data_IF_952997439230
#
_entry.id   IF_952997439230
#
_cell.length_a   1.000
_cell.length_b   1.000
_cell.length_c   1.000
_cell.angle_alpha   90.00
_cell.angle_beta   90.00
_cell.angle_gamma   90.00
#
_symmetry.space_group_name_H-M   'P 1'
#
loop_
_entity.id
_entity.type
_entity.pdbx_description
1 polymer ?
#
# COMPACT_ATOMS: atom_id res chain seq x y z
N UNK A 1 41.52 1.24 19.28
CA UNK A 1 40.89 1.83 17.86
C UNK A 1 40.96 1.42 16.67
N UNK A 2 39.41 1.64 16.48
CA UNK A 2 38.51 1.57 15.29
C UNK A 2 39.57 2.14 14.10
N UNK A 3 39.86 1.69 12.69
CA UNK A 3 41.13 2.23 11.90
C UNK A 3 40.05 2.68 10.66
N UNK A 4 39.38 4.14 11.12
CA UNK A 4 38.87 4.57 10.59
C UNK A 4 39.43 6.24 9.43
N UNK A 5 39.33 5.14 8.20
CA UNK A 5 40.18 5.40 6.84
C UNK A 5 39.35 6.46 6.84
N UNK A 6 39.39 7.84 6.59
CA UNK A 6 38.28 9.14 6.27
C UNK A 6 39.49 10.46 5.48
N UNK A 7 38.22 10.87 4.34
CA UNK A 7 39.39 12.04 3.61
C UNK A 7 39.87 12.37 4.69
N UNK A 8 41.01 13.35 4.27
CA UNK A 8 42.01 14.37 5.07
C UNK A 8 40.88 15.79 5.37
N UNK A 9 40.93 16.45 6.28
CA UNK A 9 39.75 17.36 6.83
C UNK A 9 38.77 17.19 6.77
N UNK A 10 38.05 16.15 6.63
CA UNK A 10 36.31 15.96 6.50
C UNK A 10 35.62 16.33 7.47
N UNK A 11 36.31 16.76 8.88
CA UNK A 11 35.51 17.21 9.82
C UNK A 11 35.47 18.95 9.75
N UNK A 12 36.86 19.52 9.23
CA UNK A 12 37.04 20.79 9.05
C UNK A 12 35.99 21.71 8.21
N UNK A 13 35.69 20.87 6.58
CA UNK A 13 34.55 21.44 5.76
C UNK A 13 33.30 20.70 5.02
N UNK A 14 32.74 20.80 6.20
CA UNK A 14 31.21 19.96 5.46
C UNK A 14 30.97 19.59 4.00
N UNK A 15 31.34 20.29 3.36
CA UNK A 15 31.65 19.41 1.97
C UNK A 15 32.50 18.79 1.51
N UNK A 16 33.51 18.55 2.56
CA UNK A 16 34.09 16.95 2.20
C UNK A 16 33.64 15.78 2.90
N UNK A 17 33.08 14.92 2.19
CA UNK A 17 32.81 13.72 2.66
C UNK A 17 33.36 13.03 3.52
N UNK A 18 33.49 11.60 4.83
CA UNK A 18 33.87 10.92 5.12
C UNK A 18 34.83 9.79 4.59
N UNK A 19 34.23 9.88 3.38
CA UNK A 19 34.88 8.72 2.01
C UNK A 19 36.30 9.06 1.80
N UNK A 20 36.98 7.66 1.92
CA UNK A 20 38.45 7.78 2.21
C UNK A 20 38.81 8.22 0.31
N UNK A 21 40.13 9.31 0.76
CA UNK A 21 40.61 10.14 -0.96
C UNK A 21 42.07 9.74 -0.50
N UNK A 22 43.06 9.53 -1.56
CA UNK A 22 44.33 9.68 -1.57
C UNK A 22 44.89 11.08 -1.24
N UNK A 23 45.54 11.06 0.14
CA UNK A 23 46.12 12.73 -0.03
C UNK A 23 47.08 13.00 -1.09
N UNK A 24 46.89 14.01 -2.19
CA UNK A 24 47.65 14.67 -3.38
C UNK A 24 48.53 15.41 -2.95
N UNK A 25 47.85 16.67 -2.03
CA UNK A 25 48.81 18.01 -1.64
C UNK A 25 50.19 17.52 -1.37
N UNK A 26 50.98 18.23 -1.80
CA UNK A 26 52.83 18.26 -1.44
C UNK A 26 52.75 18.18 -0.05
N UNK A 27 52.72 19.81 0.47
CA UNK A 27 52.36 19.67 2.21
C UNK A 27 51.48 18.95 2.63
N UNK A 28 50.41 17.78 2.39
CA UNK A 28 49.68 17.37 3.52
C UNK A 28 50.54 16.61 4.35
N UNK A 29 50.19 16.37 5.85
CA UNK A 29 50.48 16.31 6.65
C UNK A 29 50.50 14.44 6.53
N UNK A 30 48.57 14.45 6.34
CA UNK A 30 48.50 12.78 6.26
C UNK A 30 49.29 12.56 5.11
N UNK A 31 49.55 12.76 3.68
CA UNK A 31 50.42 11.99 2.80
C UNK A 31 51.95 11.42 3.24
N UNK A 32 52.61 12.76 4.14
CA UNK A 32 53.92 12.69 4.77
C UNK A 32 53.79 11.31 6.15
N UNK A 33 52.77 11.04 6.46
CA UNK A 33 52.65 10.06 7.69
C UNK A 33 52.67 10.83 8.81
N UNK A 34 52.61 12.02 8.94
CA UNK A 34 52.48 13.25 10.64
C UNK A 34 51.68 12.47 11.59
N UNK A 35 52.47 12.39 12.10
CA UNK A 35 51.25 12.40 13.52
C UNK A 35 50.45 13.14 13.65
N UNK A 36 48.88 13.10 14.43
CA UNK A 36 47.78 13.74 14.47
C UNK A 36 47.22 14.40 13.42
N UNK A 37 47.91 13.48 12.18
CA UNK A 37 47.07 13.58 10.86
C UNK A 37 45.57 12.93 10.20
N UNK A 38 45.78 11.46 11.07
CA UNK A 38 45.24 10.02 11.08
C UNK A 38 45.97 9.08 10.24
N UNK A 39 45.48 8.14 9.70
CA UNK A 39 45.83 6.93 9.20
C UNK A 39 45.33 6.75 7.85
N UNK A 40 46.94 6.45 7.33
CA UNK A 40 46.76 6.66 5.75
C UNK A 40 46.88 4.92 5.26
N UNK A 41 45.10 4.81 4.52
CA UNK A 41 45.17 3.66 3.95
C UNK A 41 46.36 3.03 3.41
N UNK A 42 47.10 1.77 3.69
CA UNK A 42 48.34 0.63 3.13
C UNK A 42 47.75 -0.41 3.39
N UNK A 43 48.50 -1.58 2.46
CA UNK A 43 47.91 -2.57 3.00
C UNK A 43 48.65 -3.62 3.99
N UNK A 44 49.72 -3.11 4.67
CA UNK A 44 49.39 -3.56 6.07
C UNK A 44 48.42 -3.26 6.93
N UNK A 45 47.83 -2.79 6.59
CA UNK A 45 46.34 -2.80 7.85
C UNK A 45 45.16 -3.66 7.11
N UNK A 46 45.24 -4.50 6.20
CA UNK A 46 44.40 -5.47 5.50
C UNK A 46 44.29 -6.42 6.79
N UNK A 47 42.88 -7.45 6.70
CA UNK A 47 42.56 -7.98 7.57
C UNK A 47 42.77 -9.42 7.12
N UNK A 48 43.26 -10.92 8.10
CA UNK A 48 43.44 -12.13 7.11
C UNK A 48 42.16 -12.72 6.95
N UNK A 49 42.71 -13.25 5.54
CA UNK A 49 41.07 -14.23 4.73
C UNK A 49 40.44 -14.71 5.80
N UNK A 50 39.08 -14.12 5.88
CA UNK A 50 37.76 -14.79 6.33
C UNK A 50 36.97 -15.67 5.09
N UNK A 51 36.35 -16.26 5.07
CA UNK A 51 35.39 -16.94 4.18
C UNK A 51 33.67 -15.95 4.56
N UNK A 52 33.19 -15.04 3.64
CA UNK A 52 32.21 -14.21 4.02
C UNK A 52 31.24 -15.46 4.10
N UNK A 53 29.97 -15.04 4.43
CA UNK A 53 28.90 -15.67 4.37
C UNK A 53 28.42 -15.49 2.91
N UNK A 54 27.34 -16.30 2.05
CA UNK A 54 27.16 -16.51 0.96
C UNK A 54 25.86 -15.40 0.85
N UNK A 55 25.75 -14.68 -0.09
CA UNK A 55 24.59 -14.36 -0.20
C UNK A 55 23.50 -14.85 -1.29
N UNK A 56 22.22 -14.80 -0.67
CA UNK A 56 21.17 -15.82 -1.13
C UNK A 56 20.02 -15.00 -1.74
N UNK A 57 19.65 -15.55 -3.04
CA UNK A 57 18.42 -14.52 -3.58
C UNK A 57 17.44 -15.81 -4.27
N UNK A 58 17.44 -16.99 -3.90
CA UNK A 58 16.53 -18.25 -4.47
C UNK A 58 16.96 -19.54 -3.71
N UNK A 59 16.34 -20.50 -4.33
CA UNK A 59 16.46 -21.96 -3.50
C UNK A 59 17.93 -22.71 -4.20
N UNK A 60 18.28 -22.06 -5.52
CA UNK A 60 19.68 -22.77 -5.92
C UNK A 60 20.70 -22.24 -5.22
N UNK A 61 20.29 -20.85 -4.71
CA UNK A 61 21.70 -20.17 -4.22
C UNK A 61 22.34 -21.29 -3.30
N UNK A 62 21.66 -22.33 -2.85
CA UNK A 62 22.17 -22.97 -1.46
C UNK A 62 23.17 -24.43 -1.78
N UNK A 63 23.27 -24.71 -3.15
CA UNK A 63 24.36 -25.27 -3.61
C UNK A 63 25.58 -24.66 -3.73
N UNK A 64 25.94 -23.69 -3.34
CA UNK A 64 26.88 -22.99 -2.98
C UNK A 64 28.13 -23.51 -2.31
N UNK A 65 28.87 -23.19 -1.54
CA UNK A 65 29.84 -23.34 -0.51
C UNK A 65 29.45 -22.08 0.89
N UNK A 66 28.35 -22.94 1.45
CA UNK A 66 27.71 -21.61 2.81
C UNK A 66 28.42 -21.82 4.07
N UNK A 67 29.60 -22.36 4.07
CA UNK A 67 30.05 -22.88 5.12
C UNK A 67 30.30 -21.61 6.49
N UNK A 68 30.23 -20.26 5.99
CA UNK A 68 30.49 -19.27 6.76
C UNK A 68 29.23 -18.77 7.03
N UNK A 69 27.82 -19.41 7.07
CA UNK A 69 26.37 -18.86 7.19
C UNK A 69 25.96 -18.08 5.80
N UNK A 70 25.10 -18.12 5.73
CA UNK A 70 23.74 -17.53 4.82
C UNK A 70 23.25 -16.00 5.21
N UNK A 71 23.57 -15.13 4.28
CA UNK A 71 23.22 -13.42 3.94
C UNK A 71 21.68 -13.76 3.22
N UNK A 72 20.48 -13.39 3.41
CA UNK A 72 19.18 -13.44 2.47
C UNK A 72 19.24 -11.99 2.11
N UNK A 73 19.40 -11.91 0.89
CA UNK A 73 19.58 -10.60 0.19
C UNK A 73 18.01 -9.47 0.17
N UNK A 74 18.54 -8.31 0.43
CA UNK A 74 17.55 -7.36 1.05
C UNK A 74 16.02 -7.39 -0.10
N UNK A 75 16.46 -7.27 -1.40
CA UNK A 75 15.37 -7.21 -2.12
C UNK A 75 14.57 -8.60 -2.41
N UNK A 76 14.91 -9.71 -1.26
CA UNK A 76 13.92 -10.93 -1.43
C UNK A 76 12.35 -10.61 -0.37
N UNK A 77 11.45 -10.65 -0.74
CA UNK A 77 10.23 -10.27 -0.20
C UNK A 77 9.81 -11.11 0.81
N UNK A 78 9.22 -11.06 1.87
CA UNK A 78 8.95 -12.02 3.07
C UNK A 78 8.50 -13.51 2.62
N UNK A 79 7.54 -14.01 1.93
CA UNK A 79 6.73 -14.72 1.16
C UNK A 79 8.16 -15.36 1.04
N UNK A 80 8.93 -15.23 -0.09
CA UNK A 80 10.05 -16.04 -0.18
C UNK A 80 11.47 -16.11 0.75
N UNK A 81 10.86 -15.03 2.04
CA UNK A 81 12.43 -15.03 2.91
C UNK A 81 11.53 -16.53 3.52
N UNK A 82 10.84 -16.72 3.69
CA UNK A 82 10.08 -18.07 4.64
C UNK A 82 10.41 -18.99 4.33
N UNK A 83 10.71 -19.28 3.01
CA UNK A 83 11.11 -20.67 2.22
C UNK A 83 12.21 -20.88 2.46
N UNK A 84 13.17 -20.02 2.35
CA UNK A 84 14.69 -19.52 1.90
C UNK A 84 14.82 -20.14 3.64
N UNK A 85 14.42 -19.22 4.67
CA UNK A 85 15.11 -19.61 6.14
C UNK A 85 14.41 -21.10 6.50
N UNK A 86 13.24 -21.67 6.23
CA UNK A 86 13.15 -23.36 6.55
C UNK A 86 14.23 -23.47 5.82
N UNK A 87 14.28 -23.66 4.33
CA UNK A 87 15.27 -24.29 4.04
C UNK A 87 16.96 -24.37 4.55
N UNK A 88 17.00 -23.37 5.10
CA UNK A 88 18.52 -22.62 5.63
C UNK A 88 18.30 -23.85 6.80
N UNK A 89 16.92 -23.59 7.67
CA UNK A 89 17.40 -24.56 9.13
C UNK A 89 17.47 -25.80 8.69
N UNK A 90 16.57 -26.25 7.67
CA UNK A 90 16.81 -27.92 7.13
C UNK A 90 18.00 -28.36 6.65
N UNK A 91 19.16 -27.15 6.36
CA UNK A 91 20.55 -27.60 5.99
C UNK A 91 21.51 -27.38 7.40
N UNK A 92 21.21 -26.76 8.30
CA UNK A 92 21.64 -26.41 9.66
C UNK A 92 22.33 -24.98 9.53
N UNK A 93 22.31 -24.25 8.18
CA UNK A 93 23.07 -23.30 7.84
C UNK A 93 22.66 -22.07 8.64
N UNK A 94 23.59 -21.21 9.44
CA UNK A 94 23.12 -20.11 10.12
C UNK A 94 23.02 -18.80 8.91
N UNK A 95 21.68 -17.85 9.44
CA UNK A 95 21.39 -16.56 8.92
C UNK A 95 21.86 -15.41 9.38
N UNK A 96 22.99 -14.86 8.73
CA UNK A 96 23.23 -13.83 9.47
C UNK A 96 22.85 -12.95 9.78
N UNK A 97 21.49 -12.34 8.85
CA UNK A 97 20.47 -11.41 9.15
C UNK A 97 19.31 -11.44 9.46
N UNK A 98 19.58 -12.47 11.17
CA UNK A 98 18.52 -12.93 11.42
C UNK A 98 17.08 -11.81 11.85
N UNK A 99 16.97 -10.59 11.93
CA UNK A 99 16.31 -9.60 12.08
C UNK A 99 15.34 -9.71 10.55
N UNK A 100 15.73 -10.00 9.72
CA UNK A 100 15.07 -10.09 8.37
C UNK A 100 14.06 -11.40 8.37
N UNK A 101 14.79 -12.33 8.98
CA UNK A 101 13.91 -13.87 8.89
C UNK A 101 12.91 -13.49 10.01
N UNK A 102 13.00 -12.92 11.23
CA UNK A 102 12.17 -12.83 12.58
C UNK A 102 11.09 -11.83 12.01
N UNK A 103 11.76 -10.83 11.61
CA UNK A 103 10.38 -9.98 10.59
C UNK A 103 9.41 -10.84 9.59
N UNK A 104 9.91 -11.50 9.19
CA UNK A 104 9.17 -12.07 8.21
C UNK A 104 8.05 -13.07 8.25
N UNK A 105 8.66 -14.03 9.69
CA UNK A 105 7.53 -14.68 10.68
C UNK A 105 6.45 -14.18 11.53
N UNK A 106 6.55 -13.17 11.62
CA UNK A 106 5.50 -12.12 11.99
C UNK A 106 4.68 -11.96 11.12
N UNK A 107 4.78 -11.33 9.74
CA UNK A 107 4.39 -10.90 8.41
C UNK A 107 3.59 -12.25 8.40
N UNK A 108 4.11 -13.37 8.43
CA UNK A 108 2.98 -14.67 7.94
C UNK A 108 2.23 -14.74 8.96
N UNK A 109 2.45 -14.54 10.48
CA UNK A 109 1.09 -14.85 11.50
C UNK A 109 0.54 -13.62 11.36
N UNK A 110 0.55 -12.61 11.08
CA UNK A 110 -0.36 -11.52 10.67
C UNK A 110 -1.52 -11.64 9.96
N UNK A 111 -0.75 -12.43 8.49
CA UNK A 111 -1.44 -13.09 7.46
C UNK A 111 -2.41 -14.25 7.57
N UNK A 112 -1.98 -14.85 8.24
CA UNK A 112 -3.19 -16.16 9.31
C UNK A 112 -4.46 -15.72 10.00
N UNK A 113 -4.06 -14.51 10.64
CA UNK A 113 -4.71 -13.73 11.70
C UNK A 113 -5.64 -13.24 10.96
N UNK A 114 -5.01 -12.70 9.48
CA UNK A 114 -6.00 -11.74 8.46
C UNK A 114 -7.24 -12.86 8.14
N UNK A 115 -6.31 -13.79 7.71
CA UNK A 115 -7.22 -14.95 6.86
C UNK A 115 -8.22 -15.66 8.15
N UNK A 116 -8.18 -15.79 9.03
CA UNK A 116 -8.88 -16.40 9.96
C UNK A 116 -10.11 -15.62 10.47
N UNK A 117 -9.60 -14.41 10.59
CA UNK A 117 -11.03 -13.10 10.74
C UNK A 117 -11.83 -13.15 9.69
N UNK A 118 -11.20 -12.86 8.42
CA UNK A 118 -11.92 -13.48 6.84
C UNK A 118 -13.56 -14.17 6.94
N UNK A 119 -12.23 -15.36 7.44
CA UNK A 119 -13.44 -16.55 7.54
C UNK A 119 -14.34 -16.73 8.65
N UNK A 120 -13.84 -16.35 10.06
CA UNK A 120 -15.13 -15.84 11.13
C UNK A 120 -15.96 -15.10 10.75
N UNK A 121 -15.77 -14.02 10.16
CA UNK A 121 -17.32 -13.06 9.51
C UNK A 121 -17.65 -13.33 9.00
N UNK A 122 -17.73 -14.40 7.77
CA UNK A 122 -18.35 -15.06 6.59
C UNK A 122 -18.99 -16.39 6.80
N UNK A 123 -18.23 -17.26 8.36
CA UNK A 123 -19.10 -18.22 9.08
C UNK A 123 -20.04 -17.44 9.68
N UNK A 124 -20.09 -16.07 10.19
CA UNK A 124 -20.91 -15.39 10.90
C UNK A 124 -22.13 -14.73 10.46
N UNK A 125 -22.02 -14.56 9.61
CA UNK A 125 -23.13 -14.27 7.99
C UNK A 125 -23.56 -15.36 7.91
N UNK A 126 -23.31 -16.62 7.79
CA UNK A 126 -23.86 -17.96 7.13
C UNK A 126 -24.86 -17.88 8.76
N UNK A 127 -24.56 -17.80 9.82
CA UNK A 127 -25.15 -18.14 10.63
C UNK A 127 -26.74 -17.37 10.99
N UNK A 128 -26.29 -15.89 10.57
CA UNK A 128 -27.53 -15.12 10.34
C UNK A 128 -28.92 -15.56 9.54
N UNK A 129 -28.06 -15.86 8.64
CA UNK A 129 -29.35 -16.49 6.68
C UNK A 129 -29.92 -17.23 7.59
N UNK A 130 -29.50 -18.81 8.20
CA UNK A 130 -30.04 -19.99 8.95
C UNK A 130 -30.77 -19.73 9.66
N UNK A 131 -31.31 -18.74 10.59
CA UNK A 131 -31.96 -18.81 11.91
C UNK A 131 -33.21 -17.59 11.07
N UNK A 132 -33.35 -17.25 9.77
CA UNK A 132 -34.51 -16.14 9.45
C UNK A 132 -35.21 -17.28 8.81
N UNK A 133 -34.94 -18.58 8.44
CA UNK A 133 -35.88 -19.62 7.83
C UNK A 133 -36.96 -20.18 8.26
N UNK A 134 -36.98 -20.13 10.12
CA UNK A 134 -37.92 -21.23 10.90
C UNK A 134 -39.05 -20.10 11.17
N UNK A 135 -38.81 -18.53 11.05
CA UNK A 135 -40.37 -18.20 11.39
C UNK A 135 -41.33 -17.53 10.74
N UNK A 136 -41.07 -18.02 9.25
CA UNK A 136 -41.30 -17.06 7.97
C UNK A 136 -42.70 -18.27 7.43
N UNK A 137 -43.13 -19.53 8.07
CA UNK A 137 -43.85 -19.81 7.40
C UNK A 137 -45.74 -19.79 8.14
N UNK A 138 -46.41 -18.73 8.30
CA UNK A 138 -47.18 -18.43 8.34
C UNK A 138 -48.02 -17.08 7.53
N UNK A 139 -48.69 -17.07 6.74
CA UNK A 139 -49.65 -16.19 6.35
C UNK A 139 -48.99 -15.73 4.61
N UNK A 140 -49.76 -15.98 3.88
CA UNK A 140 -49.88 -15.37 2.41
C UNK A 140 -50.75 -14.37 1.91
N UNK A 141 -50.35 -13.47 0.66
CA UNK A 141 -51.45 -13.13 -0.46
C UNK A 141 -51.74 -11.44 -0.06
N UNK A 142 -50.98 -10.16 -0.49
CA UNK A 142 -51.64 -9.54 -1.61
C UNK A 142 -50.54 -8.67 -2.00
N UNK A 143 -50.50 -8.30 -3.66
CA UNK A 143 -50.16 -7.45 -4.73
C UNK A 143 -49.02 -7.49 -4.93
N UNK A 144 -48.80 -7.08 -6.47
CA UNK A 144 -47.63 -6.57 -7.49
C UNK A 144 -46.32 -5.37 -6.97
N UNK A 145 -45.62 -5.73 -7.26
CA UNK A 145 -44.46 -5.04 -7.95
C UNK A 145 -42.95 -4.61 -7.36
N UNK A 146 -42.06 -4.77 -8.72
CA UNK A 146 -40.44 -4.24 -8.65
C UNK A 146 -39.01 -5.35 -7.90
N UNK A 147 -38.53 -5.35 -8.75
CA UNK A 147 -37.10 -5.48 -8.10
C UNK A 147 -36.32 -6.54 -7.25
N UNK A 148 -35.58 -7.54 -7.91
CA UNK A 148 -34.19 -8.09 -7.45
C UNK A 148 -33.15 -7.07 -6.47
N UNK A 149 -32.63 -8.28 -5.44
CA UNK A 149 -30.92 -8.10 -5.22
C UNK A 149 -30.42 -9.01 -4.39
N UNK A 150 -30.27 -10.02 -4.61
CA UNK A 150 -29.12 -10.86 -3.62
C UNK A 150 -28.00 -10.07 -3.33
N UNK A 151 -27.55 -9.99 -2.00
CA UNK A 151 -25.88 -9.73 -1.89
C UNK A 151 -25.11 -10.60 -0.90
N UNK A 152 -23.94 -10.51 -1.18
CA UNK A 152 -22.73 -11.60 -0.34
C UNK A 152 -21.77 -10.66 -0.66
N UNK A 153 -20.57 -10.07 0.40
CA UNK A 153 -19.48 -10.14 0.80
C UNK A 153 -18.27 -9.53 1.64
N UNK A 154 -18.00 -9.88 1.88
CA UNK A 154 -16.23 -9.60 2.31
C UNK A 154 -15.68 -8.62 2.68
N UNK A 155 -14.44 -9.13 3.53
CA UNK A 155 -13.52 -8.21 4.44
C UNK A 155 -12.10 -7.20 4.10
N UNK A 156 -11.71 -6.04 4.78
CA UNK A 156 -10.40 -5.99 4.32
C UNK A 156 -9.61 -5.59 6.09
N UNK A 157 -8.56 -5.17 5.86
CA UNK A 157 -7.76 -5.15 7.06
C UNK A 157 -6.55 -4.14 6.58
N UNK A 158 -5.28 -3.59 6.95
CA UNK A 158 -4.95 -3.46 8.46
C UNK A 158 -4.40 -2.19 8.91
N UNK A 159 -4.80 -1.53 9.88
CA UNK A 159 -4.53 0.20 10.31
C UNK A 159 -2.95 0.11 10.85
N UNK A 160 -2.77 0.93 10.76
CA UNK A 160 -1.63 2.17 12.16
C UNK A 160 -2.50 2.88 12.83
N UNK A 161 -2.39 2.50 13.97
CA UNK A 161 -3.10 4.03 15.01
C UNK A 161 -2.77 4.71 15.65
N UNK A 162 -3.08 6.30 15.35
CA UNK A 162 -3.27 7.50 15.77
C UNK A 162 -4.69 7.93 16.48
N UNK A 163 -4.63 8.78 17.37
CA UNK A 163 -5.75 8.59 18.01
C UNK A 163 -6.56 9.85 17.65
N UNK A 164 -6.39 10.39 16.14
CA UNK A 164 -8.00 11.29 16.02
C UNK A 164 -9.05 10.75 15.09
N UNK A 165 -9.86 10.33 14.94
CA UNK A 165 -11.11 10.78 14.39
C UNK A 165 -11.04 10.74 12.75
N UNK A 166 -9.98 10.10 11.79
CA UNK A 166 -9.86 10.52 10.99
C UNK A 166 -10.81 10.74 9.65
N UNK A 167 -11.27 12.05 9.76
CA UNK A 167 -12.37 12.29 8.76
C UNK A 167 -11.99 11.54 7.88
N UNK A 168 -13.12 11.42 6.93
CA UNK A 168 -13.56 10.28 5.89
C UNK A 168 -13.55 10.99 4.83
N UNK A 169 -12.11 10.93 3.97
CA UNK A 169 -11.93 11.60 2.55
C UNK A 169 -12.39 10.85 1.40
N UNK A 170 -13.12 11.95 0.55
CA UNK A 170 -13.14 11.37 -1.12
C UNK A 170 -12.51 12.63 -2.00
N UNK A 171 -11.62 11.68 -2.30
CA UNK A 171 -10.74 12.70 -3.26
C UNK A 171 -11.29 12.78 -4.83
N UNK A 172 -11.04 13.91 -5.58
CA UNK A 172 -11.07 14.10 -6.90
C UNK A 172 -10.49 14.75 -7.65
N UNK A 173 -10.59 14.33 -8.89
CA UNK A 173 -9.13 14.75 -9.76
C UNK A 173 -9.38 15.74 -10.57
N UNK A 174 -8.40 17.09 -10.97
CA UNK A 174 -8.70 18.80 -10.79
C UNK A 174 -9.30 18.83 -11.86
N UNK A 175 -9.31 17.73 -12.52
CA UNK A 175 -10.44 18.18 -14.07
C UNK A 175 -12.29 17.86 -13.37
N UNK A 176 -12.56 17.33 -12.67
CA UNK A 176 -13.83 16.81 -12.13
C UNK A 176 -13.98 18.21 -10.60
N UNK A 177 -13.13 18.76 -10.20
CA UNK A 177 -13.71 19.44 -8.80
C UNK A 177 -14.56 20.60 -9.18
N UNK A 178 -13.77 21.26 -10.46
CA UNK A 178 -15.50 22.13 -11.13
C UNK A 178 -16.62 21.45 -11.31
N UNK A 179 -16.71 20.24 -11.70
CA UNK A 179 -18.16 19.88 -11.84
C UNK A 179 -19.16 19.63 -10.71
N UNK A 180 -18.16 18.91 -9.48
CA UNK A 180 -18.85 18.69 -7.99
C UNK A 180 -18.90 20.23 -7.82
N UNK A 181 -18.97 21.53 -7.68
CA UNK A 181 -18.80 23.13 -7.50
C UNK A 181 -20.04 23.09 -8.05
N UNK A 182 -20.08 23.01 -9.55
CA UNK A 182 -21.44 23.18 -10.46
C UNK A 182 -22.78 22.24 -9.87
N UNK A 183 -22.83 21.41 -9.32
CA UNK A 183 -23.74 20.74 -8.47
C UNK A 183 -24.16 18.98 -8.87
N UNK A 184 -22.74 18.54 -9.35
CA UNK A 184 -23.07 17.14 -9.13
C UNK A 184 -23.05 16.36 -8.32
N UNK A 185 -24.05 15.21 -8.12
CA UNK A 185 -23.99 14.80 -6.39
C UNK A 185 -23.90 12.92 -6.87
N UNK A 186 -23.95 12.84 -8.08
CA UNK A 186 -22.96 11.18 -7.97
C UNK A 186 -21.72 11.21 -8.75
N UNK A 187 -21.01 10.34 -7.99
CA UNK A 187 -19.85 9.77 -8.45
C UNK A 187 -19.37 7.79 -8.71
N UNK A 188 -18.89 7.55 -10.12
CA UNK A 188 -18.71 6.59 -9.85
C UNK A 188 -17.00 5.69 -9.86
N UNK A 189 -16.86 5.12 -9.64
CA UNK A 189 -15.60 4.53 -8.62
C UNK A 189 -15.13 3.29 -8.84
N UNK A 190 -13.99 2.56 -8.85
CA UNK A 190 -13.82 1.39 -9.17
C UNK A 190 -13.23 1.22 -7.76
N UNK A 191 -13.45 1.44 -6.91
CA UNK A 191 -12.65 1.07 -5.62
C UNK A 191 -13.53 1.72 -4.46
N UNK A 192 -13.65 0.66 -3.45
CA UNK A 192 -14.73 1.19 -2.27
C UNK A 192 -13.81 1.77 -1.52
N UNK A 193 -14.33 2.50 -0.98
CA UNK A 193 -13.92 3.52 -0.24
C UNK A 193 -14.41 3.05 0.86
N UNK A 194 -14.95 2.52 1.59
CA UNK A 194 -15.94 1.61 2.59
C UNK A 194 -17.00 2.81 3.13
N UNK A 195 -17.52 3.90 2.59
CA UNK A 195 -18.48 5.10 2.82
C UNK A 195 -19.75 4.15 3.15
N UNK A 196 -20.56 4.80 4.17
CA UNK A 196 -21.77 4.86 4.46
C UNK A 196 -22.49 5.60 4.59
N UNK A 197 -24.19 5.58 4.44
CA UNK A 197 -24.99 6.67 4.16
C UNK A 197 -25.17 7.29 5.49
N UNK A 198 -24.85 8.32 5.41
CA UNK A 198 -24.86 9.87 6.48
C UNK A 198 -23.53 9.58 7.08
N UNK A 199 -22.42 8.96 6.33
CA UNK A 199 -21.20 9.67 6.78
C UNK A 199 -20.68 10.90 6.39
N UNK A 200 -20.26 11.85 7.10
CA UNK A 200 -19.53 12.97 6.75
C UNK A 200 -18.09 12.81 6.33
N UNK A 201 -18.12 13.43 5.00
CA UNK A 201 -16.52 13.29 4.35
C UNK A 201 -16.28 14.67 3.93
N UNK A 202 -14.90 14.40 3.60
CA UNK A 202 -14.09 15.76 3.31
C UNK A 202 -13.54 15.51 1.84
N UNK A 203 -14.15 16.53 1.07
CA UNK A 203 -14.03 16.93 -0.32
C UNK A 203 -12.13 17.44 -0.47
N UNK A 204 -11.25 16.89 -0.74
CA UNK A 204 -10.24 17.17 -1.66
C UNK A 204 -9.73 17.01 -3.52
N UNK A 205 -8.81 17.78 -3.83
CA UNK A 205 -8.45 17.57 -4.75
C UNK A 205 -7.01 16.40 -4.68
N UNK A 206 -7.35 15.31 -5.41
CA UNK A 206 -6.40 14.04 -5.22
C UNK A 206 -4.69 14.87 -5.71
N UNK A 207 -4.71 15.49 -6.28
CA UNK A 207 -3.51 16.14 -7.22
C UNK A 207 -2.99 17.11 -6.45
N UNK A 208 -3.42 18.37 -5.76
CA UNK A 208 -2.85 19.50 -4.78
C UNK A 208 -3.31 18.82 -3.18
N UNK A 209 -4.20 18.14 -2.69
CA UNK A 209 -4.31 18.12 -1.27
C UNK A 209 -4.70 18.89 -0.98
N UNK A 210 -5.42 19.51 -1.47
CA UNK A 210 -6.35 21.16 -1.01
C UNK A 210 -8.08 21.00 -1.03
N UNK A 211 -8.40 21.08 0.63
CA UNK A 211 -9.91 20.63 0.52
C UNK A 211 -11.21 21.72 0.38
N UNK A 212 -11.57 21.35 -1.03
CA UNK A 212 -12.40 21.99 -1.52
C UNK A 212 -14.37 22.21 -1.09
N UNK A 213 -14.51 21.88 0.34
CA UNK A 213 -15.63 21.40 0.70
C UNK A 213 -16.33 20.30 1.31
N UNK A 214 -17.09 20.30 1.99
CA UNK A 214 -17.39 18.72 3.00
C UNK A 214 -18.76 18.46 2.14
N UNK A 215 -19.23 17.43 2.98
CA UNK A 215 -20.73 16.77 2.37
C UNK A 215 -20.73 15.73 3.42
N UNK A 216 -22.22 14.96 3.10
CA UNK A 216 -22.69 13.84 3.08
C UNK A 216 -23.30 12.90 2.75
N UNK A 217 -22.42 11.59 2.73
CA UNK A 217 -23.22 10.47 1.76
C UNK A 217 -24.72 10.25 2.00
N UNK A 218 -25.30 10.21 0.55
CA UNK A 218 -26.52 9.84 0.64
C UNK A 218 -27.38 8.68 -0.06
N UNK A 219 -26.09 8.07 -0.70
CA UNK A 219 -26.68 6.73 -1.02
C UNK A 219 -25.02 5.67 -1.57
N UNK A 220 -25.26 4.54 -1.24
CA UNK A 220 -24.10 3.60 -1.66
C UNK A 220 -24.95 2.50 -2.38
N UNK A 221 -24.34 2.23 -3.61
CA UNK A 221 -24.85 1.27 -4.41
C UNK A 221 -23.40 0.56 -5.20
N UNK A 222 -23.35 -0.22 -5.26
CA UNK A 222 -22.34 -1.26 -6.54
C UNK A 222 -23.05 -1.70 -7.69
N UNK A 223 -22.95 -1.68 -8.84
CA UNK A 223 -23.46 -1.97 -10.37
C UNK A 223 -21.95 -2.97 -11.40
N UNK A 224 -22.56 -3.48 -12.21
CA UNK A 224 -20.99 -3.77 -13.40
C UNK A 224 -21.64 -2.75 -13.86
N UNK A 225 -20.32 -2.24 -14.64
CA UNK A 225 -19.86 -0.81 -15.60
C UNK A 225 -21.11 -1.23 -16.60
N UNK A 226 -21.45 -2.30 -17.15
CA UNK A 226 -22.85 -2.39 -18.43
C UNK A 226 -23.83 -2.43 -17.79
N UNK A 227 -24.12 -2.22 -16.13
CA UNK A 227 -25.48 -1.91 -15.77
C UNK A 227 -25.43 -0.33 -15.48
N UNK A 228 -24.97 0.76 -15.69
CA UNK A 228 -24.73 1.92 -15.26
C UNK A 228 -25.60 2.61 -16.21
N UNK A 229 -26.25 3.93 -15.79
CA UNK A 229 -26.91 4.43 -16.03
C UNK A 229 -26.18 5.78 -17.04
N UNK A 230 -25.96 5.39 -18.21
CA UNK A 230 -25.07 6.24 -19.26
C UNK A 230 -25.36 7.51 -18.96
N UNK A 231 -26.60 8.14 -19.09
CA UNK A 231 -27.14 9.36 -19.77
C UNK A 231 -27.76 9.92 -17.78
N UNK A 232 -27.20 9.66 -16.92
CA UNK A 232 -27.59 10.06 -15.33
C UNK A 232 -26.81 11.63 -15.55
N UNK A 233 -27.68 12.71 -15.39
CA UNK A 233 -27.59 14.20 -15.14
C UNK A 233 -26.95 14.05 -13.46
N UNK A 234 -26.95 13.48 -12.73
CA UNK A 234 -26.47 13.72 -11.39
C UNK A 234 -24.89 13.02 -11.43
N UNK A 235 -24.39 12.39 -12.31
CA UNK A 235 -23.20 12.17 -12.61
C UNK A 235 -22.53 13.14 -13.50
N UNK A 236 -22.98 14.14 -13.92
CA UNK A 236 -22.21 15.46 -14.64
C UNK A 236 -21.46 15.28 -15.39
N UNK A 237 -21.44 14.01 -15.99
CA UNK A 237 -20.98 13.79 -17.32
C UNK A 237 -21.78 12.54 -17.71
N UNK A 238 -22.10 12.62 -19.08
CA UNK A 238 -23.23 11.90 -20.43
C UNK A 238 -22.21 11.25 -20.81
N UNK A 239 -22.23 9.48 -21.28
CA UNK A 239 -21.65 9.03 -22.11
C UNK A 239 -22.69 8.23 -22.95
N UNK A 240 -22.55 8.57 -24.63
CA UNK A 240 -23.22 7.48 -25.65
C UNK A 240 -22.86 6.34 -25.57
N UNK A 241 -21.70 5.98 -25.09
CA UNK A 241 -21.00 4.25 -25.44
C UNK A 241 -20.67 4.08 -23.95
N UNK A 242 -20.54 2.25 -23.69
CA UNK A 242 -20.23 1.91 -22.72
C UNK A 242 -18.19 2.07 -22.54
N UNK A 243 -17.85 1.87 -23.61
CA UNK A 243 -16.30 2.52 -24.07
C UNK A 243 -16.11 3.60 -24.14
N UNK A 244 -16.37 4.76 -23.89
CA UNK A 244 -16.05 5.67 -23.23
C UNK A 244 -16.13 6.19 -22.03
N UNK A 245 -17.07 5.34 -21.05
CA UNK A 245 -17.16 5.17 -19.68
C UNK A 245 -15.73 4.32 -19.18
N UNK A 246 -15.73 3.66 -20.03
CA UNK A 246 -14.32 2.45 -20.08
C UNK A 246 -13.01 3.49 -19.89
N UNK A 247 -12.86 4.13 -20.76
CA UNK A 247 -11.97 5.15 -21.03
C UNK A 247 -11.43 6.20 -19.95
N UNK A 248 -12.87 6.51 -19.89
CA UNK A 248 -12.78 8.16 -18.42
C UNK A 248 -12.08 7.34 -17.33
N UNK A 249 -12.33 5.82 -17.23
CA UNK A 249 -12.22 5.01 -15.91
C UNK A 249 -10.57 4.79 -16.15
N UNK A 250 -10.43 4.31 -17.77
CA UNK A 250 -8.95 4.55 -17.76
C UNK A 250 -8.02 5.51 -17.58
N UNK A 251 -8.52 6.59 -17.59
CA UNK A 251 -7.29 8.22 -17.57
C UNK A 251 -7.06 8.43 -16.66
N UNK A 252 -7.69 7.85 -15.43
CA UNK A 252 -7.34 7.91 -14.05
C UNK A 252 -7.00 6.79 -13.19
N UNK A 253 -6.70 5.68 -14.07
CA UNK A 253 -6.31 4.14 -13.54
C UNK A 253 -5.58 3.39 -15.03
N UNK A 254 -4.48 3.83 -15.52
CA UNK A 254 -3.80 3.64 -16.71
C UNK A 254 -3.43 2.14 -16.50
N UNK A 255 -2.96 1.63 -15.49
CA UNK A 255 -2.64 0.23 -14.90
C UNK A 255 -3.71 -0.64 -14.46
N UNK A 256 -4.81 -0.49 -14.80
CA UNK A 256 -5.69 -1.24 -14.21
C UNK A 256 -7.11 -1.86 -15.75
N UNK A 257 -6.91 -3.11 -15.90
CA UNK A 257 -7.86 -4.16 -16.71
C UNK A 257 -9.18 -3.25 -16.40
N UNK A 258 -10.09 -2.77 -16.83
CA UNK A 258 -11.80 -2.47 -16.46
C UNK A 258 -11.81 -2.86 -17.93
N UNK A 259 -12.89 -4.17 -17.45
CA UNK A 259 -13.78 -4.73 -18.18
C UNK A 259 -15.43 -4.53 -18.16
N UNK A 260 -16.23 -4.46 -18.87
CA UNK A 260 -17.73 -4.19 -18.88
C UNK A 260 -18.08 -5.36 -17.48
N UNK A 261 -17.72 -5.70 -16.86
CA UNK A 261 -18.47 -7.04 -15.86
C UNK A 261 -17.98 -6.52 -14.31
N UNK A 262 -16.09 -5.23 -14.74
CA UNK A 262 -15.60 -4.83 -13.59
C UNK A 262 -16.92 -4.22 -12.57
N UNK A 263 -17.00 -4.41 -11.10
CA UNK A 263 -18.02 -3.82 -10.11
C UNK A 263 -17.31 -2.42 -10.77
N UNK A 264 -18.20 -1.01 -10.43
CA UNK A 264 -18.43 0.10 -10.03
C UNK A 264 -19.06 0.06 -8.84
N UNK A 265 -18.60 1.28 -7.84
CA UNK A 265 -19.33 1.73 -6.87
C UNK A 265 -20.10 3.27 -7.06
N UNK A 266 -20.95 3.39 -6.59
CA UNK A 266 -21.90 4.59 -7.27
C UNK A 266 -21.89 5.10 -5.77
N UNK A 267 -21.45 6.33 -5.19
CA UNK A 267 -21.68 7.26 -4.30
C UNK A 267 -22.73 8.26 -4.89
N UNK A 268 -23.44 8.35 -3.99
CA UNK A 268 -24.55 9.54 -4.13
C UNK A 268 -23.80 10.03 -2.61
N UNK A 269 -23.89 12.09 -2.85
CA UNK A 269 -23.75 12.62 -1.58
C UNK A 269 -24.47 14.19 -2.01
N UNK A 270 -24.43 14.48 -1.00
CA UNK A 270 -25.13 16.21 -0.84
C UNK A 270 -23.02 17.02 -0.62
N UNK A 271 -22.96 17.62 -1.63
CA UNK A 271 -21.81 18.90 -1.23
C UNK A 271 -22.15 20.23 -1.06
N UNK A 272 -21.24 20.63 0.40
CA UNK A 272 -21.32 22.31 0.24
C UNK A 272 -19.78 22.45 0.56
N UNK A 273 -19.61 23.87 -0.81
CA UNK A 273 -18.39 24.25 -0.66
C UNK A 273 -17.92 25.56 0.12
N UNK A 274 -16.76 25.00 0.60
CA UNK A 274 -16.32 25.66 1.86
C UNK A 274 -15.77 27.15 0.97
N UNK A 275 -16.45 28.31 1.91
CA UNK A 275 -16.88 29.09 2.63
C UNK A 275 -15.23 29.92 2.21
N UNK A 276 -14.79 30.68 1.04
CA UNK A 276 -14.10 31.61 1.02
C UNK A 276 -13.89 32.75 2.04
N UNK A 277 -12.41 32.40 2.92
CA UNK A 277 -13.08 33.78 3.89
C UNK A 277 -12.22 34.89 2.88
N UNK A 278 -12.84 35.87 2.73
CA UNK A 278 -12.24 37.04 2.39
C UNK A 278 -11.73 37.82 3.62
#
# INVERSE_FOLDING_TARGET
>A
MSKRFKSQEYFRYPGLGKRWRRPRGLQSKLRIKKGGSGMKVDIGYGSPYKQQPVLIRNVKDFEKDCKAGVLIASGVGYKKTIVLAAKAKELGLTIVNAKKAKTAKRFEAALKKKKESVKKKKDEVKKEDAKVEHETKTEHKYDHSTEHKHDDKTEAKDDVKDGSKREKKLGFHESVVPQVMKGKTKTYRLRDHELKVDDGVVFENSRSGEVFGHGKIKGVEHTAINKINLKDSDHGATYDKIDELISAFKRHYPEREVTPETKAFIYTYNFTPKKETQ
#
